data_IF_039168645486
#
_entry.id   IF_039168645486
#
_cell.length_a   1.000
_cell.length_b   1.000
_cell.length_c   1.000
_cell.angle_alpha   90.00
_cell.angle_beta   90.00
_cell.angle_gamma   90.00
#
_symmetry.space_group_name_H-M   'P 1'
#
loop_
_entity.id
_entity.type
_entity.pdbx_description
1 polymer ?
#
# COMPACT_ATOMS: atom_id res chain seq x y z
N UNK A 1 44.22 -18.38 31.50
CA UNK A 1 43.26 -17.53 31.40
C UNK A 1 43.66 -16.25 30.71
N UNK A 2 44.66 -16.27 30.43
CA UNK A 2 45.08 -14.25 29.73
C UNK A 2 44.46 -14.54 28.35
N UNK A 3 44.33 -15.41 27.28
CA UNK A 3 43.93 -15.42 26.02
C UNK A 3 41.86 -15.12 25.94
N UNK A 4 41.15 -15.17 27.03
CA UNK A 4 40.03 -15.55 26.99
C UNK A 4 39.89 -13.71 26.86
N UNK A 5 40.88 -13.31 28.06
CA UNK A 5 40.91 -11.38 28.55
C UNK A 5 41.12 -11.00 27.38
N UNK A 6 41.99 -11.14 26.20
CA UNK A 6 42.18 -10.41 25.30
C UNK A 6 41.58 -10.47 24.25
N UNK A 7 40.73 -11.83 23.55
CA UNK A 7 39.46 -12.21 22.96
C UNK A 7 38.38 -11.23 23.18
N UNK A 8 38.36 -11.09 24.59
CA UNK A 8 36.70 -10.39 24.94
C UNK A 8 37.23 -8.58 24.77
N UNK A 9 38.53 -8.28 25.46
CA UNK A 9 39.17 -6.55 25.01
C UNK A 9 38.91 -6.32 23.45
N UNK A 10 39.42 -6.86 22.85
CA UNK A 10 39.13 -6.99 21.29
C UNK A 10 38.07 -6.83 20.49
N UNK A 11 36.90 -7.71 20.92
CA UNK A 11 35.52 -7.95 20.65
C UNK A 11 34.60 -6.69 21.22
N UNK A 12 34.84 -6.32 22.00
CA UNK A 12 34.69 -4.71 22.82
C UNK A 12 35.12 -3.59 22.20
N UNK A 13 35.48 -3.65 21.66
CA UNK A 13 37.04 -2.71 20.92
C UNK A 13 35.97 -2.40 19.50
N UNK A 14 35.92 -3.39 18.55
CA UNK A 14 34.80 -4.05 17.66
C UNK A 14 33.51 -3.64 17.31
N UNK A 15 32.91 -3.79 18.71
CA UNK A 15 31.29 -3.37 19.46
C UNK A 15 31.35 -1.96 19.10
N UNK A 16 32.43 -1.21 20.38
CA UNK A 16 32.40 0.20 20.56
C UNK A 16 32.52 0.98 19.09
N UNK A 17 33.90 0.38 18.27
CA UNK A 17 33.76 1.00 17.21
C UNK A 17 32.80 0.56 16.30
N UNK A 18 31.64 -0.07 15.69
CA UNK A 18 30.57 -0.19 15.44
C UNK A 18 29.99 0.62 15.65
N UNK A 19 29.44 1.01 17.13
CA UNK A 19 28.53 1.51 17.89
C UNK A 19 29.09 2.80 17.49
N UNK A 20 29.88 3.45 17.66
CA UNK A 20 30.37 5.09 17.03
C UNK A 20 30.11 5.26 15.75
N UNK A 21 30.53 4.56 14.93
CA UNK A 21 30.09 4.15 13.28
C UNK A 21 28.75 4.59 13.16
N UNK A 22 27.72 3.91 13.77
CA UNK A 22 26.31 3.87 13.45
C UNK A 22 25.72 5.42 14.28
N UNK A 23 26.18 5.44 15.84
CA UNK A 23 25.83 7.14 15.89
C UNK A 23 26.08 8.29 15.27
N UNK A 24 27.10 7.94 14.44
CA UNK A 24 27.59 9.36 13.15
C UNK A 24 26.74 9.57 12.18
N UNK A 25 25.99 7.87 11.61
CA UNK A 25 25.65 7.58 10.66
C UNK A 25 24.16 8.07 10.91
N UNK A 26 23.39 8.05 11.98
CA UNK A 26 22.06 8.22 12.30
C UNK A 26 22.30 9.45 13.59
N UNK A 27 23.07 10.57 14.24
CA UNK A 27 22.71 11.36 14.88
C UNK A 27 21.50 11.64 15.36
N UNK A 28 21.24 10.67 16.46
CA UNK A 28 19.67 10.58 17.26
C UNK A 28 19.63 11.88 17.60
N UNK A 29 18.41 12.45 16.27
CA UNK A 29 17.75 13.40 15.80
C UNK A 29 17.92 14.58 17.15
N UNK A 30 19.05 15.54 16.74
CA UNK A 30 19.10 16.59 17.29
C UNK A 30 17.33 17.25 17.15
N UNK A 31 17.18 16.98 18.85
CA UNK A 31 15.50 17.73 19.38
C UNK A 31 16.62 18.86 19.56
N UNK A 32 16.42 19.70 19.03
CA UNK A 32 17.07 21.42 19.62
C UNK A 32 15.73 22.15 19.50
N UNK A 33 15.31 21.63 21.33
CA UNK A 33 13.90 22.66 21.38
C UNK A 33 14.88 23.89 21.91
N UNK A 34 14.26 25.16 20.62
CA UNK A 34 14.51 26.09 20.91
C UNK A 34 13.56 26.97 22.39
N UNK A 35 14.27 26.78 23.45
CA UNK A 35 13.94 27.19 24.21
C UNK A 35 13.15 29.08 24.21
N UNK A 36 13.15 30.00 23.38
CA UNK A 36 12.54 30.97 23.12
C UNK A 36 11.14 30.66 22.06
N UNK A 37 10.90 29.47 21.42
CA UNK A 37 10.39 29.16 20.62
C UNK A 37 9.34 28.23 21.29
N UNK A 38 8.52 28.40 22.19
CA UNK A 38 7.31 26.79 22.04
C UNK A 38 6.88 26.86 21.31
N UNK A 39 6.85 25.78 20.65
CA UNK A 39 5.88 25.14 19.77
C UNK A 39 4.83 24.83 20.50
N UNK A 40 3.64 25.04 20.22
CA UNK A 40 2.25 24.80 20.63
C UNK A 40 1.82 23.38 20.09
N UNK A 41 2.21 22.36 20.63
CA UNK A 41 1.10 21.44 20.59
C UNK A 41 0.21 21.26 20.29
N UNK A 42 -0.30 21.10 19.23
CA UNK A 42 -2.10 21.35 18.25
C UNK A 42 -2.39 20.16 19.04
N UNK A 43 -3.77 20.59 19.55
CA UNK A 43 -4.91 19.56 20.52
C UNK A 43 -4.79 18.44 18.77
N UNK A 44 -5.30 17.22 19.68
CA UNK A 44 -5.89 16.18 18.26
C UNK A 44 -6.11 16.46 17.73
N UNK A 45 -6.40 15.60 16.11
CA UNK A 45 -7.14 15.99 15.28
C UNK A 45 -8.71 16.58 15.35
N UNK A 46 -8.97 15.15 16.18
CA UNK A 46 -10.34 15.14 16.62
C UNK A 46 -10.84 15.78 17.64
N UNK A 47 -10.57 16.53 18.65
CA UNK A 47 -10.17 17.51 20.05
C UNK A 47 -11.05 18.83 19.54
N UNK A 48 -12.54 18.79 19.52
CA UNK A 48 -13.02 19.89 19.22
C UNK A 48 -13.57 20.65 20.99
N UNK A 49 -12.72 21.62 21.47
CA UNK A 49 -13.59 22.58 22.54
C UNK A 49 -14.52 23.22 22.12
N UNK A 50 -15.90 23.04 22.39
CA UNK A 50 -17.06 23.82 21.93
C UNK A 50 -17.06 25.24 22.23
N UNK A 51 -16.32 26.20 22.99
CA UNK A 51 -16.03 26.98 23.14
C UNK A 51 -15.68 28.41 22.41
N UNK A 52 -14.93 28.31 20.89
CA UNK A 52 -14.29 29.15 20.28
C UNK A 52 -15.14 29.25 18.93
N UNK A 53 -15.59 30.33 18.83
CA UNK A 53 -15.92 30.46 17.21
C UNK A 53 -15.17 29.85 16.03
N UNK A 54 -15.20 29.07 15.16
CA UNK A 54 -13.73 28.60 14.31
C UNK A 54 -13.53 30.15 12.98
N UNK A 55 -12.55 31.00 13.64
CA UNK A 55 -12.05 31.88 12.89
C UNK A 55 -11.29 30.95 11.79
N UNK A 56 -11.53 30.63 10.84
CA UNK A 56 -10.36 30.75 9.68
C UNK A 56 -9.39 31.81 9.32
N UNK A 57 -8.38 31.78 9.73
CA UNK A 57 -7.15 32.81 9.35
C UNK A 57 -7.10 32.09 8.15
N UNK A 58 -7.61 33.44 7.34
CA UNK A 58 -6.95 32.85 5.65
C UNK A 58 -5.48 33.87 6.22
N UNK A 59 -4.40 32.96 6.69
CA UNK A 59 -2.87 33.23 6.55
C UNK A 59 -2.98 33.52 5.01
N UNK A 60 -2.57 34.99 4.72
CA UNK A 60 -2.62 34.94 3.49
C UNK A 60 -0.93 34.85 3.57
N UNK A 61 -0.14 33.87 3.16
CA UNK A 61 1.13 33.41 3.09
C UNK A 61 1.97 34.43 1.85
N UNK A 62 2.41 35.29 2.63
CA UNK A 62 3.21 36.10 1.33
C UNK A 62 4.43 36.28 1.15
N UNK A 63 4.67 34.62 0.90
CA UNK A 63 5.83 33.98 0.19
C UNK A 63 5.06 33.18 -0.15
N UNK A 64 4.30 33.09 -0.99
CA UNK A 64 3.74 32.30 -2.58
C UNK A 64 4.83 32.43 -3.56
N UNK A 65 5.77 31.94 -3.32
CA UNK A 65 6.72 31.72 -4.42
C UNK A 65 6.35 30.94 -5.66
N UNK A 66 6.24 31.40 -7.05
CA UNK A 66 5.76 30.71 -8.02
C UNK A 66 6.42 29.73 -8.10
N UNK A 67 7.27 29.26 -7.94
CA UNK A 67 8.30 27.84 -7.95
C UNK A 67 8.37 27.19 -6.69
N UNK A 68 8.38 27.17 -5.73
CA UNK A 68 7.46 26.45 -4.79
C UNK A 68 6.50 26.10 -4.82
N UNK A 69 5.32 26.81 -5.00
CA UNK A 69 4.11 26.62 -5.34
C UNK A 69 3.89 25.79 -6.88
N UNK A 70 4.57 25.71 -7.43
CA UNK A 70 5.08 24.58 -8.86
C UNK A 70 5.44 23.53 -7.98
N UNK A 71 6.49 23.68 -7.43
CA UNK A 71 7.06 21.61 -6.99
C UNK A 71 5.85 21.37 -6.17
N UNK A 72 5.33 22.00 -5.10
CA UNK A 72 4.39 21.75 -4.12
C UNK A 72 3.12 20.96 -4.64
N UNK A 73 2.49 21.72 -6.21
CA UNK A 73 1.30 21.48 -6.92
C UNK A 73 1.55 20.25 -8.24
N UNK A 74 2.91 19.52 -8.24
CA UNK A 74 3.89 18.37 -8.70
C UNK A 74 3.71 17.20 -7.76
N UNK A 75 4.35 17.78 -6.80
CA UNK A 75 4.45 16.61 -5.46
C UNK A 75 2.90 16.32 -5.02
N UNK A 76 1.57 17.02 -4.90
CA UNK A 76 0.53 16.57 -4.75
C UNK A 76 0.03 15.56 -6.03
N UNK A 77 0.04 16.15 -6.95
CA UNK A 77 0.07 15.40 -8.32
C UNK A 77 0.41 14.15 -8.36
N UNK A 78 1.66 13.68 -7.96
CA UNK A 78 1.99 12.47 -8.38
C UNK A 78 1.69 11.96 -6.84
N UNK A 79 1.57 12.60 -5.60
CA UNK A 79 1.04 11.34 -4.91
C UNK A 79 -0.51 11.01 -4.37
N UNK A 80 -1.56 12.04 -5.41
CA UNK A 80 -2.73 11.68 -6.15
C UNK A 80 -3.02 10.50 -6.66
N UNK A 81 -1.62 10.87 -7.95
CA UNK A 81 -1.61 9.40 -9.35
C UNK A 81 -1.28 8.42 -8.25
N UNK A 82 -0.13 8.32 -7.47
CA UNK A 82 0.29 6.84 -6.95
C UNK A 82 -0.29 6.36 -5.66
N UNK A 83 -1.30 6.90 -5.19
CA UNK A 83 -2.19 6.24 -4.69
C UNK A 83 -2.95 4.94 -4.58
N UNK A 84 -3.27 5.46 -6.03
CA UNK A 84 -4.22 4.39 -6.52
C UNK A 84 -3.46 3.22 -7.18
N UNK A 85 -2.35 2.99 -7.40
CA UNK A 85 -1.33 2.25 -8.10
C UNK A 85 -0.94 0.79 -7.72
N UNK A 86 -1.41 -0.09 -8.08
CA UNK A 86 -0.55 -1.14 -6.91
C UNK A 86 1.06 -0.98 -7.20
N UNK A 87 1.41 -1.80 -5.96
CA UNK A 87 2.98 -1.50 -5.64
C UNK A 87 3.86 -2.43 -7.53
N UNK A 88 2.98 -3.34 -7.96
CA UNK A 88 4.15 -3.65 -9.22
C UNK A 88 4.24 -2.35 -10.24
N UNK A 89 3.07 -1.19 -10.38
CA UNK A 89 2.80 -0.04 -10.75
C UNK A 89 3.85 1.23 -10.35
N UNK A 90 3.77 0.46 -9.47
CA UNK A 90 4.49 1.98 -8.17
C UNK A 90 6.05 1.54 -7.95
N UNK A 91 7.11 0.73 -7.78
CA UNK A 91 8.16 0.23 -7.41
C UNK A 91 8.70 -0.85 -9.13
N UNK A 92 9.64 -0.56 -8.83
CA UNK A 92 10.46 -1.45 -10.47
C UNK A 92 10.63 -3.19 -9.61
N UNK A 93 10.97 -2.72 -8.03
CA UNK A 93 11.37 -4.17 -7.79
C UNK A 93 10.43 -4.18 -6.43
N UNK A 94 10.22 -5.71 -6.10
CA UNK A 94 9.97 -5.65 -4.78
C UNK A 94 10.15 -5.20 -3.43
N UNK A 95 10.38 -4.34 -2.46
CA UNK A 95 10.54 -3.40 -1.32
C UNK A 95 10.58 -4.84 -0.60
N UNK A 96 9.90 -5.50 0.19
CA UNK A 96 9.39 -6.50 1.31
C UNK A 96 9.52 -7.71 0.51
N UNK A 97 9.71 -8.67 1.76
CA UNK A 97 9.08 -9.79 1.84
C UNK A 97 8.02 -10.56 0.85
N UNK A 98 7.07 -9.53 1.37
CA UNK A 98 5.23 -9.75 1.36
C UNK A 98 4.94 -8.94 0.09
N UNK A 99 5.66 -8.00 -0.07
CA UNK A 99 5.60 -7.91 -1.72
C UNK A 99 6.30 -8.90 -2.86
N UNK A 100 6.97 -9.66 -2.92
CA UNK A 100 7.88 -10.57 -3.18
C UNK A 100 7.02 -12.08 -3.79
N UNK A 101 5.88 -12.24 -3.30
CA UNK A 101 5.16 -13.53 -2.78
C UNK A 101 4.13 -13.46 -3.99
N UNK A 102 3.63 -12.36 -4.21
CA UNK A 102 2.83 -11.39 -5.18
C UNK A 102 3.44 -10.82 -6.81
N UNK A 103 4.67 -10.53 -6.30
CA UNK A 103 5.59 -9.98 -7.49
C UNK A 103 5.18 -10.16 -9.15
N UNK A 104 5.02 -10.83 -9.10
CA UNK A 104 5.27 -12.77 -10.54
C UNK A 104 3.71 -12.63 -10.50
N UNK A 105 2.88 -12.91 -10.04
CA UNK A 105 1.83 -13.05 -10.21
C UNK A 105 1.15 -12.04 -11.42
N UNK A 106 1.05 -12.14 -12.44
CA UNK A 106 -0.08 -11.19 -13.45
C UNK A 106 -1.26 -11.06 -13.37
N UNK A 107 -1.74 -10.01 -13.68
CA UNK A 107 -3.10 -9.86 -13.61
C UNK A 107 -3.61 -11.46 -14.68
N UNK A 108 -4.73 -11.90 -13.45
CA UNK A 108 -4.80 -13.63 -13.27
C UNK A 108 -5.43 -13.37 -14.95
N UNK A 109 -5.74 -12.57 -15.61
CA UNK A 109 -6.41 -12.89 -17.05
C UNK A 109 -5.51 -13.63 -18.15
N UNK A 110 -4.39 -13.12 -17.91
CA UNK A 110 -3.12 -13.36 -18.96
C UNK A 110 -2.59 -15.12 -18.41
N UNK A 111 -2.78 -15.20 -17.64
CA UNK A 111 -2.43 -16.94 -17.29
C UNK A 111 -3.40 -17.57 -17.22
N UNK A 112 -4.81 -17.50 -17.47
CA UNK A 112 -5.54 -18.50 -17.28
C UNK A 112 -6.21 -18.94 -18.70
N UNK A 113 -5.59 -18.32 -19.82
CA UNK A 113 -5.65 -17.93 -21.16
C UNK A 113 -4.63 -19.33 -21.75
N UNK A 114 -3.68 -19.85 -20.76
CA UNK A 114 -2.38 -20.48 -21.42
C UNK A 114 -3.01 -21.77 -21.24
N UNK A 115 -3.83 -23.01 -20.98
CA UNK A 115 -3.99 -23.60 -20.66
C UNK A 115 -5.82 -23.81 -20.65
N UNK A 116 -6.80 -23.07 -21.46
CA UNK A 116 -8.33 -23.09 -21.68
C UNK A 116 -8.82 -24.08 -22.50
N UNK A 117 -7.69 -25.07 -22.99
CA UNK A 117 -8.51 -26.84 -23.53
C UNK A 117 -8.45 -27.76 -21.61
N UNK A 118 -7.34 -27.76 -21.11
CA UNK A 118 -7.36 -28.38 -20.06
C UNK A 118 -8.04 -27.80 -18.39
N UNK A 119 -8.19 -26.75 -18.76
CA UNK A 119 -8.85 -25.81 -17.22
C UNK A 119 -10.41 -25.77 -17.48
N UNK A 120 -11.24 -26.89 -17.50
CA UNK A 120 -12.67 -27.22 -16.98
C UNK A 120 -13.19 -27.04 -15.67
N UNK A 121 -13.88 -26.65 -15.54
CA UNK A 121 -14.36 -26.47 -14.00
C UNK A 121 -15.22 -27.57 -13.70
N UNK A 122 -14.93 -28.75 -12.40
CA UNK A 122 -16.09 -29.45 -12.09
C UNK A 122 -17.40 -29.25 -12.32
N UNK A 123 -17.70 -28.30 -12.57
CA UNK A 123 -19.35 -28.24 -12.90
C UNK A 123 -19.63 -27.79 -14.03
N UNK A 124 -18.94 -28.27 -14.92
CA UNK A 124 -18.94 -28.10 -16.37
C UNK A 124 -18.52 -29.61 -17.27
N UNK A 125 -19.53 -30.15 -17.37
CA UNK A 125 -19.29 -31.77 -18.28
C UNK A 125 -20.01 -31.43 -19.70
N UNK A 126 -19.42 -32.29 -20.38
CA UNK A 126 -20.55 -32.46 -21.69
C UNK A 126 -22.12 -32.42 -21.99
N UNK A 127 -22.39 -33.02 -20.88
CA UNK A 127 -23.98 -33.12 -20.48
C UNK A 127 -24.42 -31.61 -20.01
N UNK A 128 -23.66 -31.00 -19.26
CA UNK A 128 -24.31 -29.92 -18.81
C UNK A 128 -24.18 -28.83 -19.81
N UNK A 129 -23.52 -28.89 -20.69
CA UNK A 129 -23.18 -27.94 -21.72
C UNK A 129 -24.04 -28.44 -22.80
N UNK A 130 -23.98 -29.35 -23.06
CA UNK A 130 -25.60 -30.06 -24.21
C UNK A 130 -26.75 -29.58 -23.85
N UNK A 131 -27.15 -29.87 -22.20
CA UNK A 131 -28.64 -29.36 -21.63
C UNK A 131 -28.60 -28.12 -21.70
N UNK A 132 -27.69 -26.83 -21.57
CA UNK A 132 -27.48 -25.92 -21.25
C UNK A 132 -27.38 -25.24 -23.09
N UNK A 133 -27.11 -25.93 -23.85
CA UNK A 133 -27.22 -25.48 -25.70
C UNK A 133 -28.77 -25.89 -25.71
N UNK A 134 -29.16 -27.26 -25.50
CA UNK A 134 -30.56 -27.59 -25.91
C UNK A 134 -31.67 -27.21 -25.40
N UNK A 135 -31.58 -25.94 -24.58
CA UNK A 135 -32.78 -24.80 -23.74
C UNK A 135 -32.40 -23.88 -24.23
N UNK A 136 -31.16 -23.19 -24.91
CA UNK A 136 -31.18 -22.29 -25.68
C UNK A 136 -31.70 -22.87 -27.03
N UNK A 137 -31.05 -23.31 -27.64
CA UNK A 137 -32.23 -23.89 -28.51
C UNK A 137 -33.47 -23.84 -29.08
N UNK A 138 -34.44 -24.23 -27.77
CA UNK A 138 -35.57 -24.20 -27.58
C UNK A 138 -36.06 -23.26 -27.75
N UNK A 139 -35.58 -22.44 -26.80
CA UNK A 139 -36.19 -21.40 -25.78
C UNK A 139 -37.62 -21.31 -24.79
N UNK A 140 -37.80 -22.83 -25.00
CA UNK A 140 -39.13 -22.93 -24.40
C UNK A 140 -38.54 -23.36 -22.71
N UNK A 141 -39.25 -22.76 -21.60
CA UNK A 141 -38.81 -23.27 -20.25
C UNK A 141 -39.51 -24.53 -20.10
N UNK A 142 -38.33 -25.21 -19.40
CA UNK A 142 -39.29 -27.09 -19.93
C UNK A 142 -39.88 -26.96 -18.17
N UNK A 143 -40.46 -25.66 -17.29
CA UNK A 143 -41.24 -25.38 -16.08
C UNK A 143 -42.15 -24.78 -16.39
N UNK A 144 -42.34 -24.14 -17.94
CA UNK A 144 -43.56 -23.61 -17.68
C UNK A 144 -44.52 -24.93 -17.80
N UNK A 145 -44.80 -24.68 -16.37
CA UNK A 145 -46.65 -25.45 -16.02
C UNK A 145 -47.29 -25.46 -17.08
N UNK A 146 -47.52 -26.08 -18.22
CA UNK A 146 -48.94 -26.04 -18.25
C UNK A 146 -50.07 -26.06 -17.86
N UNK A 147 -51.03 -25.04 -17.34
CA UNK A 147 -51.79 -24.97 -16.19
C UNK A 147 -52.60 -26.00 -16.59
N UNK A 148 -53.10 -26.91 -15.96
CA UNK A 148 -54.05 -28.19 -16.15
C UNK A 148 -55.25 -27.82 -15.74
N UNK A 149 -55.64 -26.76 -16.61
CA UNK A 149 -56.92 -26.05 -16.01
C UNK A 149 -57.76 -27.03 -17.72
N UNK A 150 -58.51 -27.35 -17.23
CA UNK A 150 -59.70 -27.80 -17.99
C UNK A 150 -59.01 -29.53 -18.34
#
# INVERSE_FOLDING_TARGET
MWIKKLLWARNESEFISKENKWQKRFPKSDFSINPTRMEKITDKPNHITPSVPYKVSKETNTLDDPVDRAFKLDSMRRKIQTRGMVPRQKYVLPQTSAHEIGWHTGPAETTKQKHSQWNKKRTETHITQFADEYVRMKAINPFKVRNRDE
#
